data_IF_908578207869
#
_entry.id   IF_908578207869
#
_cell.length_a   1.000
_cell.length_b   1.000
_cell.length_c   1.000
_cell.angle_alpha   90.00
_cell.angle_beta   90.00
_cell.angle_gamma   90.00
#
_symmetry.space_group_name_H-M   'P 1'
#
loop_
_entity.id
_entity.type
_entity.pdbx_description
1 polymer ?
#
# COMPACT_ATOMS: atom_id res chain seq x y z
N UNK A 1 7.29 -1.21 20.69
CA UNK A 1 5.91 -1.45 19.98
C UNK A 1 5.80 -0.59 18.94
N UNK A 2 5.75 -0.39 17.30
CA UNK A 2 5.46 0.27 16.83
C UNK A 2 4.63 0.89 17.08
N UNK A 3 4.88 2.21 17.07
CA UNK A 3 3.77 3.62 17.77
C UNK A 3 3.08 4.08 15.93
N UNK A 4 1.82 4.45 16.47
CA UNK A 4 1.44 5.09 15.20
C UNK A 4 2.11 6.22 14.28
N UNK A 5 2.79 6.28 14.55
CA UNK A 5 3.91 7.10 13.85
C UNK A 5 4.90 6.45 12.94
N UNK A 6 5.66 5.32 13.60
CA UNK A 6 5.99 4.59 13.15
C UNK A 6 5.44 3.64 11.84
N UNK A 7 3.88 2.90 12.41
CA UNK A 7 3.37 2.28 11.27
C UNK A 7 2.61 3.45 10.21
N UNK A 8 2.70 4.87 10.39
CA UNK A 8 2.26 5.45 9.24
C UNK A 8 3.40 5.79 8.56
N UNK A 9 4.70 6.08 9.01
CA UNK A 9 5.79 5.86 8.11
C UNK A 9 6.15 4.81 7.33
N UNK A 10 5.93 3.56 7.62
CA UNK A 10 5.77 2.17 7.21
C UNK A 10 4.65 2.17 6.10
N UNK A 11 3.47 2.33 6.12
CA UNK A 11 2.49 2.65 5.04
C UNK A 11 2.82 3.40 4.04
N UNK A 12 3.14 4.60 4.19
CA UNK A 12 3.82 5.92 3.50
C UNK A 12 5.11 5.10 2.19
N UNK A 13 5.80 4.61 3.11
CA UNK A 13 7.07 4.10 2.58
C UNK A 13 6.80 2.86 1.80
N UNK A 14 5.94 2.06 2.62
CA UNK A 14 5.97 0.88 1.47
C UNK A 14 5.06 1.32 -0.20
N UNK A 15 4.39 2.16 0.38
CA UNK A 15 3.07 2.41 -1.05
C UNK A 15 3.81 3.61 -1.93
N UNK A 16 4.43 4.52 -1.29
CA UNK A 16 5.37 5.48 -2.16
C UNK A 16 6.48 4.79 -3.23
N UNK A 17 7.00 3.59 -2.89
CA UNK A 17 8.10 2.80 -3.80
C UNK A 17 7.29 2.18 -5.02
N UNK A 18 5.88 1.24 -4.60
CA UNK A 18 5.54 0.79 -5.53
C UNK A 18 4.63 1.28 -6.68
N UNK A 19 4.00 3.19 -5.89
CA UNK A 19 3.48 4.38 -6.70
C UNK A 19 4.44 4.51 -7.44
N UNK A 20 5.78 4.85 -6.88
CA UNK A 20 6.96 5.71 -7.70
C UNK A 20 7.31 4.26 -9.11
N UNK A 21 7.30 3.18 -8.33
CA UNK A 21 7.66 2.01 -9.49
C UNK A 21 6.45 2.47 -11.11
N UNK A 22 5.20 2.10 -10.47
CA UNK A 22 4.12 2.57 -11.78
C UNK A 22 4.41 3.66 -12.20
N UNK A 23 4.53 4.67 -12.05
CA UNK A 23 5.21 5.92 -12.82
C UNK A 23 6.31 5.44 -13.64
N UNK A 24 6.78 4.93 -12.98
CA UNK A 24 8.33 4.62 -13.97
C UNK A 24 7.83 3.27 -14.99
N UNK A 25 6.98 2.77 -15.05
CA UNK A 25 6.45 1.71 -15.59
C UNK A 25 5.78 2.82 -17.01
N UNK A 26 4.83 3.63 -16.36
CA UNK A 26 4.20 4.78 -16.96
C UNK A 26 4.70 5.50 -18.16
N UNK A 27 6.08 5.76 -17.32
CA UNK A 27 7.22 7.06 -17.81
C UNK A 27 7.76 6.27 -19.10
N UNK A 28 8.39 5.16 -19.18
CA UNK A 28 8.98 4.34 -19.79
C UNK A 28 8.27 3.74 -21.01
N UNK A 29 6.95 3.66 -20.78
CA UNK A 29 5.95 2.67 -21.85
C UNK A 29 4.61 3.70 -22.00
N UNK A 30 5.09 5.21 -22.47
CA UNK A 30 4.21 5.56 -22.76
C UNK A 30 2.71 5.32 -23.49
N UNK A 31 1.85 5.01 -23.52
CA UNK A 31 0.59 4.67 -24.70
C UNK A 31 0.22 2.84 -24.32
N UNK A 32 1.08 2.29 -23.73
CA UNK A 32 0.93 1.17 -22.89
C UNK A 32 0.29 0.85 -21.92
N UNK A 33 -1.00 -0.16 -21.80
CA UNK A 33 -1.84 0.15 -20.70
C UNK A 33 -2.15 0.98 -19.34
N UNK A 34 -1.78 2.27 -20.11
CA UNK A 34 -2.06 3.36 -19.15
C UNK A 34 -3.50 3.50 -18.37
N UNK A 35 -4.63 3.05 -18.98
CA UNK A 35 -6.08 2.52 -17.64
C UNK A 35 -5.40 1.50 -16.86
N UNK A 36 -5.00 0.53 -17.01
CA UNK A 36 -4.30 -0.23 -15.90
C UNK A 36 -3.61 0.05 -15.02
N UNK A 37 -2.68 0.97 -15.51
CA UNK A 37 -1.26 1.56 -14.63
C UNK A 37 -2.06 2.99 -13.56
N UNK A 38 -3.11 3.55 -14.39
CA UNK A 38 -4.03 4.43 -13.45
C UNK A 38 -4.49 3.75 -12.69
N UNK A 39 -5.78 2.60 -12.58
CA UNK A 39 -6.29 2.02 -11.55
C UNK A 39 -5.67 1.08 -10.41
N UNK A 40 -4.34 1.00 -11.20
CA UNK A 40 -3.23 0.65 -10.24
C UNK A 40 -2.97 1.32 -9.28
N UNK A 41 -2.85 3.16 -9.75
CA UNK A 41 -2.31 4.43 -8.87
C UNK A 41 -3.54 4.59 -8.14
N UNK A 42 -4.76 4.25 -8.45
CA UNK A 42 -6.08 5.01 -7.77
C UNK A 42 -5.98 3.56 -6.17
N UNK A 43 -6.20 2.43 -6.65
CA UNK A 43 -6.04 1.47 -5.67
C UNK A 43 -5.12 1.90 -5.02
N UNK A 44 -3.58 1.98 -4.92
CA UNK A 44 -2.56 2.18 -3.87
C UNK A 44 -2.62 3.57 -3.24
N UNK A 45 -3.62 4.65 -3.82
CA UNK A 45 -3.74 5.84 -3.47
C UNK A 45 -4.69 5.51 -2.25
N UNK A 46 -5.86 4.96 -2.76
CA UNK A 46 -7.05 4.43 -1.83
C UNK A 46 -6.48 3.96 -0.33
N UNK A 47 -5.59 2.39 -0.81
CA UNK A 47 -5.15 2.09 0.76
C UNK A 47 -4.55 2.34 1.23
N UNK A 48 -3.97 3.22 0.88
CA UNK A 48 -2.82 4.32 2.06
C UNK A 48 -3.55 5.04 2.87
N UNK A 49 -4.72 5.82 2.08
CA UNK A 49 -5.68 6.31 2.87
C UNK A 49 -6.77 5.85 4.18
N UNK A 50 -6.92 4.53 3.40
CA UNK A 50 -7.90 3.97 4.92
C UNK A 50 -7.02 3.49 5.72
N UNK A 51 -5.43 3.20 5.23
CA UNK A 51 -4.97 2.14 6.80
C UNK A 51 -4.09 3.29 7.45
N UNK A 52 -3.51 4.58 7.00
CA UNK A 52 -3.50 6.06 7.71
C UNK A 52 -4.96 6.29 8.43
N UNK A 53 -6.43 6.16 7.96
CA UNK A 53 -7.39 6.43 8.49
C UNK A 53 -7.86 5.82 9.73
N UNK A 54 -7.60 4.55 9.78
CA UNK A 54 -7.56 3.22 10.74
C UNK A 54 -6.48 3.53 11.74
N UNK A 55 -5.39 3.97 11.74
CA UNK A 55 -4.19 4.62 12.74
C UNK A 55 -5.09 5.28 14.18
N UNK A 56 -6.19 6.02 13.26
CA UNK A 56 -6.55 7.01 13.92
C UNK A 56 -7.58 6.37 15.19
N UNK A 57 -8.12 5.16 14.58
CA UNK A 57 -8.95 4.36 15.64
C UNK A 57 -8.57 3.22 15.78
N UNK A 58 -7.56 3.75 16.82
CA UNK A 58 -7.02 2.85 17.52
C UNK A 58 -7.77 1.76 18.59
N UNK A 59 -8.38 0.44 18.81
CA UNK A 59 -9.05 0.07 19.51
C UNK A 59 -8.44 0.02 20.83
N UNK A 60 -8.92 -0.42 21.88
CA UNK A 60 -8.32 -0.52 23.19
C UNK A 60 -7.45 -0.14 23.43
N UNK A 61 -7.16 1.31 23.40
CA UNK A 61 -5.90 1.74 23.89
C UNK A 61 -5.39 1.53 25.20
N UNK A 62 -6.61 0.84 26.34
CA UNK A 62 -6.01 0.56 27.85
C UNK A 62 -5.87 -0.65 27.43
N UNK A 63 -5.92 -1.07 26.48
CA UNK A 63 -5.87 -3.42 26.69
C UNK A 63 -4.62 -3.45 25.76
N UNK A 64 -3.45 -3.46 26.32
CA UNK A 64 -2.06 -3.86 25.05
C UNK A 64 -2.16 -5.01 24.43
N UNK A 65 -3.19 -6.12 24.64
CA UNK A 65 -3.34 -7.28 24.05
C UNK A 65 -3.74 -6.52 22.39
N UNK A 66 -4.94 -5.80 22.58
CA UNK A 66 -5.79 -5.57 21.72
C UNK A 66 -4.89 -4.47 20.74
N UNK A 67 -4.39 -3.92 21.45
CA UNK A 67 -3.20 -2.85 20.48
C UNK A 67 -2.66 -3.36 19.54
N UNK A 68 -1.61 -5.22 20.17
CA UNK A 68 -0.84 -5.57 19.89
C UNK A 68 -1.85 -6.50 18.02
N UNK A 69 -2.66 -6.69 18.57
CA UNK A 69 -3.62 -7.34 17.46
C UNK A 69 -4.15 -6.67 16.47
N UNK A 70 -4.40 -4.80 16.64
CA UNK A 70 -4.68 -4.15 15.98
C UNK A 70 -3.70 -4.00 14.62
N UNK A 71 -2.19 -3.94 15.42
CA UNK A 71 -0.96 -3.15 14.38
C UNK A 71 -0.23 -4.53 13.82
N UNK A 72 -0.48 -5.77 14.52
CA UNK A 72 -0.67 -7.24 13.55
C UNK A 72 -1.82 -7.34 12.31
N UNK A 73 -2.60 -6.73 12.60
CA UNK A 73 -3.48 -6.65 11.58
C UNK A 73 -3.13 -5.69 10.13
N UNK A 74 -2.71 -4.62 11.24
CA UNK A 74 -2.06 -3.36 9.75
C UNK A 74 -1.52 -3.93 9.23
N UNK A 75 -0.41 -4.47 9.42
CA UNK A 75 0.47 -4.70 8.83
C UNK A 75 0.25 -5.72 7.81
N UNK A 76 -0.51 -7.00 8.38
CA UNK A 76 -0.81 -8.04 7.31
C UNK A 76 -1.54 -7.56 5.88
N UNK A 77 -2.33 -6.51 6.55
CA UNK A 77 -2.83 -6.04 5.68
C UNK A 77 -2.40 -4.97 4.17
N UNK A 78 -1.56 -4.29 4.89
CA UNK A 78 -0.31 -3.78 4.56
C UNK A 78 0.47 -4.62 3.32
N UNK A 79 0.95 -5.72 4.13
CA UNK A 79 2.14 -6.70 2.93
C UNK A 79 1.06 -7.65 2.17
N UNK A 80 -0.41 -7.58 2.18
CA UNK A 80 -1.22 -7.96 1.28
C UNK A 80 -1.48 -7.63 -0.24
N UNK A 81 -1.51 -5.61 0.31
CA UNK A 81 -1.59 -5.03 -0.66
C UNK A 81 -0.49 -4.36 -1.27
N UNK A 82 0.74 -4.65 -0.85
CA UNK A 82 2.06 -4.87 -1.33
C UNK A 82 1.94 -5.91 -2.39
N UNK A 83 2.22 -7.22 -2.18
CA UNK A 83 1.96 -8.31 -2.91
C UNK A 83 1.36 -8.49 -3.42
N UNK A 84 -0.50 -7.73 -3.78
CA UNK A 84 -1.14 -7.67 -4.47
C UNK A 84 -0.89 -6.74 -5.64
N UNK A 85 -0.28 -5.44 -5.18
CA UNK A 85 0.03 -4.78 -6.49
C UNK A 85 1.14 -4.77 -6.88
N UNK A 86 2.11 -5.57 -6.66
CA UNK A 86 3.49 -5.74 -7.10
C UNK A 86 3.25 -6.79 -8.13
N UNK A 87 2.09 -7.88 -8.04
CA UNK A 87 2.03 -8.86 -8.64
C UNK A 87 0.80 -8.35 -9.86
N UNK A 88 0.21 -7.49 -9.65
CA UNK A 88 -0.94 -6.85 -10.83
C UNK A 88 0.43 -5.93 -11.62
N UNK A 89 1.17 -4.90 -11.09
CA UNK A 89 2.58 -4.57 -12.03
C UNK A 89 3.44 -5.53 -12.61
N UNK A 90 3.39 -6.50 -12.01
CA UNK A 90 4.19 -7.58 -12.49
C UNK A 90 3.88 -8.37 -13.77
N UNK A 91 2.57 -8.63 -13.83
CA UNK A 91 1.54 -8.91 -14.88
C UNK A 91 1.50 -7.81 -15.99
N UNK A 92 1.46 -6.62 -16.11
CA UNK A 92 1.43 -5.16 -16.76
C UNK A 92 2.60 -5.19 -17.36
N UNK A 93 3.87 -5.21 -16.70
CA UNK A 93 5.40 -5.08 -17.32
C UNK A 93 4.91 -6.47 -18.12
N UNK A 94 5.03 -7.56 -17.78
CA UNK A 94 4.94 -8.48 -18.76
C UNK A 94 4.44 -8.71 -20.03
N UNK A 95 3.00 -8.02 -19.84
CA UNK A 95 2.40 -7.90 -21.26
C UNK A 95 3.20 -6.92 -22.14
N UNK A 96 4.00 -5.81 -21.29
CA UNK A 96 4.51 -5.00 -22.18
C UNK A 96 5.91 -5.03 -23.20
N UNK A 97 6.53 -5.96 -22.57
CA UNK A 97 7.69 -6.68 -23.06
C UNK A 97 7.20 -7.35 -24.47
#
# INVERSE_FOLDING_TARGET
>A
MASRRDAKKDIEFVLAEIISDTLNVMHLHKGKKEEELLNLLEYLIDTRDELICRLSHIPGKDNPAQVKLFFNKLYLDLEKCADEAMERLSEIVKSIQ
#
